data_IF_497097296052
#
_entry.id   IF_497097296052
#
_cell.length_a   1.000
_cell.length_b   1.000
_cell.length_c   1.000
_cell.angle_alpha   90.00
_cell.angle_beta   90.00
_cell.angle_gamma   90.00
#
_symmetry.space_group_name_H-M   'P 1'
#
loop_
_entity.id
_entity.type
_entity.pdbx_description
1 polymer ?
#
# COMPACT_ATOMS: atom_id res chain seq x y z
N UNK A 1 5.19 -10.83 14.84
CA UNK A 1 3.93 -10.43 14.11
C UNK A 1 4.51 -9.29 13.40
N UNK A 2 4.29 -8.90 12.23
CA UNK A 2 4.57 -7.95 11.12
C UNK A 2 4.87 -8.17 9.82
N UNK A 3 4.95 -7.04 9.14
CA UNK A 3 6.10 -7.24 7.77
C UNK A 3 7.11 -8.12 8.06
N UNK A 4 7.62 -8.01 9.16
CA UNK A 4 9.36 -8.55 8.76
C UNK A 4 9.70 -9.71 8.87
N UNK A 5 7.95 -10.51 9.67
CA UNK A 5 8.09 -12.20 9.76
C UNK A 5 7.11 -12.28 8.54
N UNK A 6 6.59 -11.85 8.44
CA UNK A 6 5.79 -12.26 6.54
C UNK A 6 6.70 -12.58 5.61
N UNK A 7 7.70 -11.40 5.41
CA UNK A 7 8.66 -11.76 4.20
C UNK A 7 9.45 -12.96 4.51
N UNK A 8 10.16 -13.38 5.63
CA UNK A 8 10.59 -14.44 6.10
C UNK A 8 9.34 -15.91 5.83
N UNK A 9 8.51 -15.76 6.52
CA UNK A 9 7.72 -16.93 6.10
C UNK A 9 8.00 -16.89 4.15
N UNK A 10 7.39 -16.04 4.04
CA UNK A 10 6.63 -15.77 2.26
C UNK A 10 8.45 -16.17 1.92
N UNK A 11 9.38 -16.24 1.83
CA UNK A 11 10.40 -16.50 1.41
C UNK A 11 10.35 -17.58 1.98
N UNK A 12 10.42 -18.54 3.15
CA UNK A 12 10.81 -20.09 2.98
C UNK A 12 9.23 -20.50 2.12
N UNK A 13 8.54 -20.16 1.76
CA UNK A 13 7.07 -20.75 1.50
C UNK A 13 7.51 -20.38 -0.18
N UNK A 14 8.73 -20.02 -0.92
CA UNK A 14 8.62 -19.75 -2.28
C UNK A 14 10.05 -20.58 -2.34
N UNK A 15 10.99 -21.01 -1.42
CA UNK A 15 12.02 -22.30 -1.26
C UNK A 15 11.19 -23.45 -1.02
N UNK A 16 10.46 -23.53 -0.20
CA UNK A 16 10.18 -24.64 -0.19
C UNK A 16 8.98 -25.47 -1.47
N UNK A 17 8.39 -24.16 -1.93
CA UNK A 17 7.45 -24.39 -2.94
C UNK A 17 8.71 -24.77 -4.92
N UNK A 18 9.62 -23.94 -4.41
CA UNK A 18 10.39 -24.94 -5.68
C UNK A 18 11.33 -25.86 -5.64
N UNK A 19 11.56 -26.11 -4.51
CA UNK A 19 11.62 -28.17 -3.63
C UNK A 19 10.75 -28.60 -4.28
N UNK A 20 9.44 -28.39 -4.04
CA UNK A 20 8.19 -28.97 -4.85
C UNK A 20 7.75 -29.49 -5.93
N UNK A 21 8.49 -28.05 -7.15
CA UNK A 21 8.33 -27.62 -8.40
C UNK A 21 9.60 -27.26 -9.00
N UNK A 22 11.00 -28.25 -9.26
CA UNK A 22 12.09 -27.70 -9.32
C UNK A 22 12.17 -27.25 -10.64
N UNK A 23 11.55 -27.49 -12.00
CA UNK A 23 11.45 -27.12 -13.76
C UNK A 23 11.02 -25.81 -13.15
N UNK A 24 10.76 -24.79 -12.20
CA UNK A 24 10.60 -24.02 -11.89
C UNK A 24 11.91 -22.56 -11.47
N UNK A 25 12.97 -23.87 -10.89
CA UNK A 25 14.36 -23.30 -10.21
C UNK A 25 14.87 -22.31 -10.58
N UNK A 26 15.20 -22.14 -12.21
CA UNK A 26 16.13 -20.96 -13.24
C UNK A 26 14.93 -20.34 -13.75
N UNK A 27 13.52 -20.17 -13.69
CA UNK A 27 13.09 -19.26 -14.60
C UNK A 27 13.09 -18.29 -13.26
N UNK A 28 13.06 -16.90 -14.55
CA UNK A 28 13.25 -15.76 -13.93
C UNK A 28 11.71 -15.08 -12.84
N UNK A 29 11.49 -15.03 -11.64
CA UNK A 29 10.82 -14.26 -10.56
C UNK A 29 10.32 -13.10 -10.71
N UNK A 30 9.60 -12.80 -10.89
CA UNK A 30 8.56 -11.51 -10.73
C UNK A 30 8.24 -11.43 -9.53
N UNK A 31 7.64 -10.44 -8.68
CA UNK A 31 6.68 -10.25 -7.71
C UNK A 31 6.40 -8.98 -7.83
N UNK A 32 4.92 -9.18 -7.74
CA UNK A 32 4.17 -8.41 -8.14
C UNK A 32 2.45 -8.35 -6.71
N UNK A 33 2.01 -7.12 -6.75
CA UNK A 33 0.54 -6.74 -6.09
C UNK A 33 -0.15 -5.76 -6.10
N UNK A 34 -0.40 -5.18 -4.80
CA UNK A 34 -1.83 -3.86 -5.08
C UNK A 34 -1.99 -4.09 -3.50
N UNK A 35 -1.93 -2.44 -2.96
CA UNK A 35 -2.50 -2.20 -1.70
C UNK A 35 -1.80 -2.10 -0.87
N UNK A 36 -1.90 -2.79 0.44
CA UNK A 36 -0.65 -2.83 1.61
C UNK A 36 0.64 -3.71 0.79
N UNK A 37 0.80 -3.97 -0.42
CA UNK A 37 1.94 -4.89 -0.69
C UNK A 37 3.07 -3.29 -0.85
N UNK A 38 2.72 -2.46 -1.00
CA UNK A 38 3.64 -1.17 -1.05
C UNK A 38 5.25 -1.94 0.00
N UNK A 39 4.63 -2.68 0.91
CA UNK A 39 5.21 -3.11 2.78
C UNK A 39 5.67 -4.58 2.00
N UNK A 40 4.97 -5.56 1.72
CA UNK A 40 5.11 -6.63 1.13
C UNK A 40 6.32 -6.81 0.36
N UNK A 41 5.93 -6.41 -0.72
CA UNK A 41 6.80 -6.71 -1.83
C UNK A 41 8.48 -6.10 -2.03
N UNK A 42 8.33 -5.09 -2.15
CA UNK A 42 9.91 -4.84 -1.57
C UNK A 42 10.30 -5.59 -0.16
N UNK A 43 9.90 -5.83 1.33
CA UNK A 43 10.84 -6.52 2.02
C UNK A 43 10.69 -7.87 1.40
N UNK A 44 9.80 -8.39 0.80
CA UNK A 44 10.13 -9.66 0.23
C UNK A 44 11.55 -9.77 -0.67
N UNK A 45 11.34 -8.95 -1.32
CA UNK A 45 12.47 -8.74 -2.29
C UNK A 45 13.86 -8.80 -2.09
N UNK A 46 13.81 -7.88 -0.76
CA UNK A 46 15.13 -7.57 0.14
C UNK A 46 15.26 -8.88 1.11
N UNK A 47 14.61 -10.01 1.70
CA UNK A 47 14.92 -10.73 2.34
C UNK A 47 15.39 -12.07 1.22
N UNK A 48 15.08 -11.98 0.04
CA UNK A 48 15.29 -12.94 -1.17
C UNK A 48 16.78 -12.15 -1.76
N UNK A 49 16.80 -11.40 -2.15
CA UNK A 49 18.32 -10.66 -1.95
C UNK A 49 19.31 -11.13 -0.77
N UNK A 50 19.00 -10.71 0.29
CA UNK A 50 20.20 -11.16 1.29
C UNK A 50 20.07 -12.29 1.57
N UNK A 51 19.36 -13.90 1.58
CA UNK A 51 19.26 -15.38 1.60
C UNK A 51 20.31 -15.62 0.66
N UNK A 52 20.07 -15.02 -1.06
CA UNK A 52 20.77 -15.28 -2.08
C UNK A 52 21.97 -15.17 -2.06
N UNK A 53 22.61 -14.18 -1.09
CA UNK A 53 24.24 -13.83 -0.66
C UNK A 53 24.27 -14.66 0.43
N UNK A 54 23.83 -15.48 1.15
CA UNK A 54 24.09 -16.13 2.30
C UNK A 54 23.95 -18.29 2.42
N UNK A 55 22.82 -18.05 1.72
CA UNK A 55 22.45 -19.82 1.86
C UNK A 55 22.58 -20.58 1.12
N UNK A 56 23.18 -20.21 -0.69
CA UNK A 56 23.31 -20.79 -1.69
C UNK A 56 21.35 -21.31 -2.37
N UNK A 57 20.84 -20.73 -2.03
CA UNK A 57 19.58 -21.30 -2.67
C UNK A 57 19.44 -19.54 -3.42
N UNK A 58 19.00 -19.92 -4.75
CA UNK A 58 19.20 -18.86 -5.66
C UNK A 58 18.09 -18.58 -6.08
N UNK A 59 17.12 -17.83 -5.90
CA UNK A 59 15.68 -17.63 -5.84
C UNK A 59 16.22 -16.46 -7.11
N UNK A 60 15.78 -16.71 -8.74
CA UNK A 60 16.33 -15.62 -10.03
C UNK A 60 15.45 -14.43 -9.68
N UNK A 61 15.25 -13.90 -9.02
CA UNK A 61 14.62 -12.12 -8.94
C UNK A 61 15.13 -11.28 -9.86
N UNK A 62 13.95 -11.16 -10.98
CA UNK A 62 14.05 -10.13 -11.68
C UNK A 62 13.42 -8.44 -12.01
N UNK A 63 12.68 -8.69 -10.98
CA UNK A 63 12.19 -7.26 -10.90
C UNK A 63 10.58 -6.76 -9.70
N UNK A 64 10.14 -6.39 -9.38
CA UNK A 64 8.81 -6.36 -8.87
C UNK A 64 8.42 -5.35 -9.47
N UNK A 65 6.84 -5.25 -8.82
CA UNK A 65 5.65 -4.65 -9.59
C UNK A 65 4.70 -4.36 -8.12
N UNK A 66 4.22 -2.89 -8.09
CA UNK A 66 3.62 -2.38 -7.25
C UNK A 66 2.57 -1.16 -7.33
N UNK A 67 1.17 -2.09 -7.53
CA UNK A 67 0.15 -1.27 -8.40
C UNK A 67 -0.37 -0.73 -6.79
N UNK A 68 -0.86 0.89 -7.40
CA UNK A 68 -1.37 1.67 -5.81
C UNK A 68 -1.08 1.25 -5.12
N UNK A 69 0.03 1.65 -4.45
CA UNK A 69 0.61 0.94 -3.21
C UNK A 69 0.83 1.61 -1.96
N UNK A 70 0.58 1.43 -0.75
CA UNK A 70 1.02 2.54 0.23
C UNK A 70 2.20 2.19 0.59
N UNK A 71 2.82 3.30 0.36
CA UNK A 71 4.26 3.09 0.26
C UNK A 71 5.07 4.03 1.89
N UNK A 72 4.44 5.07 1.98
CA UNK A 72 4.69 5.82 2.74
C UNK A 72 3.00 6.50 3.50
N UNK A 73 2.79 6.19 5.25
CA UNK A 73 1.65 5.97 5.78
C UNK A 73 0.93 7.92 5.73
N UNK A 74 1.89 8.57 5.94
CA UNK A 74 1.52 10.12 6.15
C UNK A 74 1.56 10.80 4.67
N UNK A 75 2.18 10.04 3.60
CA UNK A 75 2.42 10.64 2.63
C UNK A 75 1.11 10.78 1.90
N UNK A 76 0.72 9.43 2.21
CA UNK A 76 -0.61 8.46 1.19
C UNK A 76 -1.36 9.19 1.76
N UNK A 77 -1.49 9.83 3.27
CA UNK A 77 -2.97 10.14 3.58
C UNK A 77 -3.03 11.78 3.38
N UNK A 78 -2.30 12.70 3.51
CA UNK A 78 -1.83 13.82 2.76
C UNK A 78 -2.61 13.99 1.19
N UNK A 79 -1.94 13.27 0.41
CA UNK A 79 -1.90 13.07 -1.00
C UNK A 79 -3.74 12.58 -1.33
N UNK A 80 -4.32 11.63 -0.18
CA UNK A 80 -5.54 10.80 -0.65
C UNK A 80 -6.22 12.69 -0.45
N UNK A 81 -6.49 13.00 0.60
CA UNK A 81 -7.28 14.64 0.50
C UNK A 81 -6.73 16.01 -0.67
N UNK A 82 -5.68 15.82 -0.80
CA UNK A 82 -5.33 15.98 -2.13
C UNK A 82 -5.87 16.02 -3.34
N UNK A 83 -6.06 14.35 -3.70
CA UNK A 83 -6.36 13.41 -4.91
C UNK A 83 -7.98 14.35 -4.98
N UNK A 84 -8.89 13.69 -3.59
CA UNK A 84 -10.00 14.32 -3.39
C UNK A 84 -10.23 15.58 -3.92
N UNK A 85 -9.63 16.81 -3.38
CA UNK A 85 -9.77 17.89 -3.88
C UNK A 85 -9.97 18.36 -5.26
N UNK A 86 -8.61 17.79 -5.93
CA UNK A 86 -8.40 17.83 -7.30
C UNK A 86 -9.46 17.32 -8.16
N UNK A 87 -9.84 16.27 -7.90
CA UNK A 87 -11.28 15.76 -8.38
C UNK A 87 -12.77 16.42 -8.00
N UNK A 88 -12.72 17.88 -6.99
CA UNK A 88 -14.11 18.45 -7.06
C UNK A 88 -14.86 17.41 -5.74
N UNK A 89 -14.08 16.23 -5.03
CA UNK A 89 -15.17 15.53 -3.81
C UNK A 89 -14.94 16.37 -3.20
N UNK A 90 -14.13 17.09 -2.72
CA UNK A 90 -14.26 17.94 -1.28
C UNK A 90 -14.30 19.37 -1.94
N UNK A 91 -14.82 20.58 -1.01
CA UNK A 91 -14.48 21.72 -1.40
C UNK A 91 -13.47 22.68 -0.68
N UNK A 92 -13.01 23.88 -1.35
CA UNK A 92 -11.79 24.77 -1.28
C UNK A 92 -11.87 24.83 0.32
N UNK A 93 -12.77 24.88 0.97
CA UNK A 93 -12.91 25.58 2.65
C UNK A 93 -12.76 23.87 3.05
N UNK A 94 -12.93 22.97 2.67
CA UNK A 94 -12.63 21.72 3.62
C UNK A 94 -11.09 21.70 3.16
N UNK A 95 -10.65 21.57 1.70
CA UNK A 95 -8.86 21.16 1.72
C UNK A 95 -7.95 22.31 2.14
N UNK A 96 -8.72 23.55 2.18
CA UNK A 96 -8.07 24.40 3.16
C UNK A 96 -7.72 24.63 4.97
N UNK A 97 -8.98 23.88 5.38
CA UNK A 97 -8.93 23.09 7.04
C UNK A 97 -7.88 21.88 7.24
N UNK A 98 -8.22 21.60 5.86
CA UNK A 98 -7.40 20.24 6.12
C UNK A 98 -5.63 20.16 6.00
N UNK A 99 -5.39 21.65 5.13
CA UNK A 99 -3.96 22.17 4.72
C UNK A 99 -3.16 22.86 5.79
N UNK A 100 -4.16 23.49 6.80
CA UNK A 100 -3.98 24.32 7.85
C UNK A 100 -4.15 23.67 9.11
N UNK A 101 -4.36 23.09 9.65
CA UNK A 101 -4.72 22.33 10.79
C UNK A 101 -4.35 20.78 10.79
N UNK A 102 -4.20 19.68 9.79
CA UNK A 102 -3.62 18.45 9.66
C UNK A 102 -2.16 18.51 9.73
N UNK A 103 -1.42 18.04 10.58
CA UNK A 103 -0.03 17.37 10.23
C UNK A 103 0.06 16.51 9.84
N UNK A 104 0.41 16.19 8.80
CA UNK A 104 0.79 14.65 8.26
C UNK A 104 2.22 13.59 8.52
N UNK A 105 2.38 13.93 9.97
CA UNK A 105 3.92 13.29 10.83
C UNK A 105 3.75 12.15 11.26
N UNK A 106 2.51 11.41 11.69
CA UNK A 106 2.12 10.38 12.57
C UNK A 106 1.95 10.91 13.97
N UNK A 107 2.09 12.16 14.18
CA UNK A 107 0.99 12.49 15.34
C UNK A 107 -0.62 12.32 15.17
N UNK A 108 -1.10 12.28 16.74
CA UNK A 108 -2.22 12.05 16.90
C UNK A 108 -2.75 13.71 16.19
N UNK A 109 -3.97 13.61 15.64
CA UNK A 109 -4.86 14.40 15.22
C UNK A 109 -5.43 15.79 16.19
N UNK A 110 -4.86 16.99 16.07
CA UNK A 110 -5.93 18.05 16.88
C UNK A 110 -6.97 17.93 16.47
N UNK A 111 -8.17 18.82 17.94
CA UNK A 111 -9.59 18.65 17.14
C UNK A 111 -9.51 19.78 16.05
N UNK A 112 -9.19 20.09 15.64
CA UNK A 112 -9.06 20.78 14.46
C UNK A 112 -9.22 19.98 13.12
N UNK A 113 -7.79 19.31 12.83
CA UNK A 113 -8.05 18.36 12.04
C UNK A 113 -9.09 17.16 11.80
N UNK A 114 -9.51 16.82 13.33
CA UNK A 114 -9.86 15.72 13.49
C UNK A 114 -11.54 16.39 12.95
N UNK A 115 -12.07 17.92 13.18
CA UNK A 115 -13.34 18.14 12.56
C UNK A 115 -13.04 18.39 10.84
N UNK A 116 -11.92 19.13 10.45
CA UNK A 116 -11.71 19.16 9.11
C UNK A 116 -12.55 17.34 8.11
N UNK A 117 -11.16 16.62 8.48
CA UNK A 117 -11.20 15.25 8.45
C UNK A 117 -12.79 14.63 8.41
N UNK A 118 -13.42 14.75 8.86
CA UNK A 118 -15.37 14.92 9.61
C UNK A 118 -15.88 15.68 7.94
N UNK A 119 -15.68 16.63 7.88
CA UNK A 119 -16.24 17.84 7.06
C UNK A 119 -15.87 16.61 5.77
N UNK A 120 -14.72 16.38 5.07
CA UNK A 120 -14.09 15.68 4.11
C UNK A 120 -14.81 14.30 4.36
N UNK A 121 -15.92 13.70 5.04
CA UNK A 121 -15.89 12.34 4.96
C UNK A 121 -17.33 11.82 4.66
N UNK A 122 -18.49 13.57 5.16
CA UNK A 122 -19.53 13.39 4.75
C UNK A 122 -19.63 13.82 2.89
N UNK A 123 -18.33 14.38 2.33
CA UNK A 123 -18.63 14.40 0.82
C UNK A 123 -18.15 13.49 0.21
N UNK A 124 -17.62 12.14 0.78
CA UNK A 124 -17.42 11.13 -0.09
C UNK A 124 -18.07 9.89 0.36
N UNK A 125 -19.32 10.09 1.13
CA UNK A 125 -19.29 8.73 2.02
C UNK A 125 -20.33 7.24 0.64
N UNK A 126 -20.80 8.09 0.07
CA UNK A 126 -21.57 7.72 -0.82
C UNK A 126 -20.51 6.98 -2.07
N UNK A 127 -19.30 7.49 -1.85
CA UNK A 127 -18.14 7.21 -3.52
C UNK A 127 -18.04 5.88 -2.93
N UNK A 128 -17.40 5.11 -3.84
CA UNK A 128 -16.60 4.22 -4.06
C UNK A 128 -14.88 4.87 -3.85
N UNK A 129 -14.30 4.82 -2.61
CA UNK A 129 -13.51 5.09 -2.33
C UNK A 129 -11.94 4.40 -3.28
N UNK A 130 -12.11 3.51 -3.93
CA UNK A 130 -11.01 2.69 -4.87
C UNK A 130 -11.56 3.13 -6.22
N UNK A 131 -12.86 3.10 -6.67
CA UNK A 131 -12.78 3.84 -8.10
C UNK A 131 -13.98 5.17 -7.71
N UNK A 132 -13.60 6.18 -7.65
CA UNK A 132 -14.41 7.49 -7.62
C UNK A 132 -15.38 7.96 -8.65
N UNK A 133 -15.50 6.81 -9.54
CA UNK A 133 -16.27 7.01 -10.49
C UNK A 133 -17.21 5.72 -10.81
N UNK A 134 -16.70 5.03 -10.10
CA UNK A 134 -17.53 3.46 -10.24
C UNK A 134 -18.93 3.84 -9.72
N UNK A 135 -19.99 2.89 -10.14
CA UNK A 135 -21.26 2.94 -9.09
C UNK A 135 -20.99 1.87 -7.85
N UNK A 136 -21.76 2.75 -6.77
CA UNK A 136 -21.25 1.50 -5.53
C UNK A 136 -21.76 0.45 -5.71
N UNK A 137 -21.51 -0.55 -4.77
CA UNK A 137 -22.72 -1.82 -4.75
C UNK A 137 -23.93 -1.71 -4.02
N UNK A 138 -24.69 -2.01 -4.35
CA UNK A 138 -26.37 -1.80 -4.03
C UNK A 138 -26.59 -3.44 -3.73
N UNK A 139 -26.59 -3.73 -2.92
CA UNK A 139 -26.96 -5.14 -2.25
C UNK A 139 -28.32 -5.48 -2.75
N UNK A 140 -28.82 -6.18 -3.60
CA UNK A 140 -30.38 -6.34 -3.40
C UNK A 140 -30.64 -7.50 -2.37
#
# INVERSE_FOLDING_TARGET
MGDPLTAEDTYTFLVNWLERFPEYKARALYIAGESYVGHYVPQLAATILAHNNNTGVMLNLKGILVGNPLLDVEKNKRRRYEYLWNHGVISDEVWADISSHCSFNGSSYGGMCHEAISKSYYTHRDLDMYNIYSPTCITS
#
